data_IF_741863367646
#
_entry.id   IF_741863367646
#
_cell.length_a   1.000
_cell.length_b   1.000
_cell.length_c   1.000
_cell.angle_alpha   90.00
_cell.angle_beta   90.00
_cell.angle_gamma   90.00
#
_symmetry.space_group_name_H-M   'P 1'
#
loop_
_entity.id
_entity.type
_entity.pdbx_description
1 polymer ?
#
# COMPACT_ATOMS: atom_id res chain seq x y z
N UNK A 1 -0.56 -21.15 21.85
CA UNK A 1 0.02 -19.57 20.87
C UNK A 1 0.92 -19.01 20.88
N UNK A 2 1.79 -18.71 19.99
CA UNK A 2 3.06 -17.89 20.20
C UNK A 2 3.17 -16.45 20.70
N UNK A 3 4.42 -15.95 20.81
CA UNK A 3 3.79 -14.23 20.91
C UNK A 3 3.43 -13.64 19.53
N UNK A 4 4.39 -14.18 18.65
CA UNK A 4 4.32 -13.36 17.22
C UNK A 4 2.93 -13.45 16.68
N UNK A 5 2.45 -14.73 17.05
CA UNK A 5 1.11 -15.09 16.66
C UNK A 5 0.18 -14.40 17.11
N UNK A 6 0.13 -14.22 18.33
CA UNK A 6 -0.76 -13.24 19.01
C UNK A 6 -0.80 -11.73 18.39
N UNK A 7 0.57 -10.83 18.37
CA UNK A 7 0.71 -9.80 18.00
C UNK A 7 0.57 -9.96 16.75
N UNK A 8 0.20 -10.64 15.61
CA UNK A 8 0.50 -11.07 14.28
C UNK A 8 -1.73 -10.59 14.26
N UNK A 9 -2.47 -11.81 14.94
CA UNK A 9 -3.68 -11.34 15.07
C UNK A 9 -4.43 -10.19 15.73
N UNK A 10 -3.80 -9.56 16.51
CA UNK A 10 -4.01 -8.15 16.94
C UNK A 10 -3.87 -7.36 16.24
N UNK A 11 -2.98 -7.54 15.06
CA UNK A 11 -2.55 -6.55 14.33
C UNK A 11 -3.85 -6.61 13.06
N UNK A 12 -3.89 -7.61 12.46
CA UNK A 12 -5.22 -8.44 11.38
C UNK A 12 -6.71 -7.79 12.01
N UNK A 13 -6.70 -8.03 13.48
CA UNK A 13 -8.03 -7.36 14.14
C UNK A 13 -8.25 -5.75 14.06
N UNK A 14 -6.86 -5.08 13.95
CA UNK A 14 -6.93 -3.70 13.98
C UNK A 14 -7.34 -3.43 12.63
N UNK A 15 -6.79 -3.89 11.37
CA UNK A 15 -6.83 -3.45 10.48
C UNK A 15 -8.28 -4.02 9.57
N UNK A 16 -9.14 -5.28 10.37
CA UNK A 16 -10.71 -5.80 9.83
C UNK A 16 -11.55 -4.26 10.50
N UNK A 17 -11.01 -3.84 11.69
CA UNK A 17 -11.99 -2.66 12.37
C UNK A 17 -11.56 -1.58 11.72
N UNK A 18 -10.86 -1.11 10.71
CA UNK A 18 -10.82 -0.01 9.54
C UNK A 18 -9.89 1.11 10.81
N UNK A 19 -9.13 0.98 11.39
CA UNK A 19 -7.96 1.23 12.00
C UNK A 19 -7.13 2.11 11.28
N UNK A 20 -6.26 0.92 10.82
CA UNK A 20 -5.59 1.42 9.42
C UNK A 20 -6.41 1.51 7.63
N UNK A 21 -6.48 2.12 7.39
CA UNK A 21 -7.07 2.37 5.88
C UNK A 21 -6.59 1.67 4.94
N UNK A 22 -6.99 0.59 4.19
CA UNK A 22 -5.94 -0.06 3.20
C UNK A 22 -5.29 1.17 2.49
N UNK A 23 -4.08 0.91 2.22
CA UNK A 23 -3.13 1.78 1.49
C UNK A 23 -2.16 3.16 2.31
N UNK A 24 -2.69 2.69 4.06
CA UNK A 24 -2.46 3.45 4.82
C UNK A 24 -0.70 2.96 5.50
N UNK A 25 0.37 3.64 6.05
CA UNK A 25 1.49 3.15 6.30
C UNK A 25 1.10 3.01 7.53
N UNK A 26 1.75 1.33 8.01
CA UNK A 26 1.58 0.71 8.95
C UNK A 26 2.27 1.40 9.90
N UNK A 27 3.02 1.49 11.31
CA UNK A 27 3.91 2.08 12.03
C UNK A 27 5.16 0.95 11.61
N UNK A 28 6.20 1.69 12.23
CA UNK A 28 7.83 0.95 11.96
C UNK A 28 7.85 0.14 12.77
N UNK A 29 8.96 -1.13 12.37
CA UNK A 29 9.07 -2.27 13.10
C UNK A 29 9.75 -1.95 14.95
N UNK A 30 10.08 -0.85 15.18
CA UNK A 30 10.88 -0.22 15.78
C UNK A 30 9.52 0.58 17.02
N UNK A 31 8.80 1.56 16.25
CA UNK A 31 7.78 1.74 17.08
C UNK A 31 6.54 0.76 17.65
N UNK A 32 6.59 0.00 16.88
CA UNK A 32 5.95 -1.09 17.60
C UNK A 32 6.82 -2.67 18.24
N UNK A 33 7.33 -2.15 18.33
CA UNK A 33 8.14 -2.77 19.51
C UNK A 33 8.24 -2.25 20.79
N UNK A 34 8.38 -0.70 20.52
CA UNK A 34 8.76 -0.17 21.83
C UNK A 34 7.25 -0.15 22.42
N UNK A 35 5.60 0.19 21.72
CA UNK A 35 4.51 -0.05 21.84
C UNK A 35 4.46 -1.27 22.72
N UNK A 36 4.85 -2.53 22.24
CA UNK A 36 3.86 -3.95 22.13
C UNK A 36 4.97 -4.34 23.71
N UNK A 37 6.13 -3.47 24.03
CA UNK A 37 7.16 -4.58 24.62
C UNK A 37 8.29 -5.94 24.19
N UNK A 38 7.95 -6.02 22.68
CA UNK A 38 8.44 -7.17 21.92
C UNK A 38 9.42 -6.90 21.13
N UNK A 39 10.36 -7.80 20.90
CA UNK A 39 11.57 -7.81 20.55
C UNK A 39 11.36 -7.58 19.28
N UNK A 40 12.10 -6.86 18.65
CA UNK A 40 12.13 -6.37 16.60
C UNK A 40 12.01 -7.95 16.16
N UNK A 41 12.61 -9.13 16.20
CA UNK A 41 13.08 -9.99 15.49
C UNK A 41 11.14 -11.06 15.42
N UNK A 42 10.58 -10.63 16.45
CA UNK A 42 9.08 -10.51 17.12
C UNK A 42 8.57 -10.15 16.12
N UNK A 43 8.37 -9.11 15.72
CA UNK A 43 7.90 -8.18 15.17
C UNK A 43 8.15 -8.33 13.84
N UNK A 44 9.24 -8.60 13.12
CA UNK A 44 9.29 -8.99 12.40
C UNK A 44 8.41 -10.06 11.88
N UNK A 45 8.75 -11.23 12.79
CA UNK A 45 8.03 -12.91 12.42
C UNK A 45 6.33 -12.16 12.29
N UNK A 46 5.86 -11.76 13.11
CA UNK A 46 4.44 -11.18 12.68
C UNK A 46 4.20 -10.41 11.67
N UNK A 47 5.22 -9.79 11.03
CA UNK A 47 5.07 -9.06 9.49
C UNK A 47 5.00 -10.29 8.40
N UNK A 48 6.49 -10.71 8.74
CA UNK A 48 6.20 -11.97 7.68
C UNK A 48 5.01 -12.85 7.76
N UNK A 49 3.60 -13.14 8.76
CA UNK A 49 2.59 -13.92 8.73
C UNK A 49 1.97 -13.00 7.95
N UNK A 50 1.83 -11.60 8.18
CA UNK A 50 0.33 -10.59 7.39
C UNK A 50 0.61 -10.78 6.08
N UNK A 51 2.25 -10.52 6.09
CA UNK A 51 2.67 -10.78 4.37
C UNK A 51 2.22 -11.72 3.57
N UNK A 52 2.28 -12.83 4.03
CA UNK A 52 2.02 -14.70 3.52
C UNK A 52 0.24 -14.29 3.87
N UNK A 53 -0.26 -13.61 4.99
CA UNK A 53 -1.34 -13.32 4.28
C UNK A 53 -2.26 -12.30 3.57
N UNK A 54 -1.17 -11.69 2.94
CA UNK A 54 -1.48 -10.34 1.79
C UNK A 54 -2.73 -9.56 2.42
N UNK A 55 -2.05 -9.67 3.89
CA UNK A 55 -2.40 -8.09 4.68
C UNK A 55 -1.92 -6.90 4.44
N UNK A 56 -0.50 -7.20 4.28
CA UNK A 56 0.55 -6.03 3.82
C UNK A 56 1.23 -6.41 2.97
N UNK A 57 1.70 -4.94 2.67
CA UNK A 57 2.83 -5.22 1.40
C UNK A 57 4.30 -4.26 1.62
N UNK A 58 5.25 -4.56 1.55
CA UNK A 58 6.60 -3.92 1.72
C UNK A 58 6.58 -3.08 0.59
N UNK A 59 7.16 -2.03 0.91
CA UNK A 59 6.96 -0.82 -0.27
C UNK A 59 8.62 -0.55 0.38
N UNK A 60 9.55 -0.60 -1.06
CA UNK A 60 10.98 -0.31 -1.09
C UNK A 60 10.82 1.26 -0.85
N UNK A 61 12.21 1.82 0.34
CA UNK A 61 12.34 2.80 1.24
C UNK A 61 11.03 3.51 1.85
N UNK A 62 9.55 3.08 1.44
CA UNK A 62 8.91 3.54 2.74
C UNK A 62 8.25 3.32 3.75
N UNK A 63 8.48 2.02 3.77
CA UNK A 63 8.20 0.59 4.87
C UNK A 63 6.99 -0.19 4.39
N UNK A 64 5.86 -0.28 5.44
CA UNK A 64 5.29 -1.40 5.11
C UNK A 64 3.33 -0.33 5.17
N UNK A 65 2.98 -1.17 4.11
CA UNK A 65 1.75 -0.66 3.97
C UNK A 65 0.54 -1.56 4.10
N UNK A 66 -0.57 -1.16 4.55
CA UNK A 66 -1.83 -2.06 4.47
C UNK A 66 -2.02 -2.39 2.68
N UNK A 67 -2.32 -3.94 2.65
CA UNK A 67 -2.71 -4.43 1.17
C UNK A 67 -3.88 -3.62 0.95
N UNK A 68 -4.40 -2.91 -0.03
CA UNK A 68 -5.31 -2.69 -0.89
C UNK A 68 -5.58 -3.84 -1.58
N UNK A 69 -7.13 -4.17 -1.28
CA UNK A 69 -7.65 -5.03 -2.52
C UNK A 69 -7.59 -4.27 -3.76
N UNK A 70 -6.81 -4.88 -4.24
CA UNK A 70 -6.88 -4.37 -6.26
C UNK A 70 -8.56 -4.40 -6.45
N UNK A 71 -9.00 -3.18 -6.61
CA UNK A 71 -9.44 -3.09 -7.81
C UNK A 71 -9.17 -0.76 -8.13
N UNK A 72 -8.14 -0.64 -9.19
CA UNK A 72 -8.55 -0.59 -10.24
C UNK A 72 -7.08 0.06 -10.91
N UNK A 73 -6.73 -0.35 -12.15
CA UNK A 73 -6.25 0.13 -13.02
C UNK A 73 -6.95 1.74 -12.68
N UNK A 74 -6.22 2.31 -12.59
CA UNK A 74 -6.77 4.04 -12.75
C UNK A 74 -7.05 3.91 -13.99
N UNK A 75 -7.61 3.65 -15.02
CA UNK A 75 -7.76 4.31 -16.30
C UNK A 75 -6.70 5.53 -16.55
N UNK A 76 -5.48 5.70 -16.36
CA UNK A 76 -5.41 7.10 -17.69
C UNK A 76 -5.72 6.55 -18.95
N UNK A 77 -6.78 6.94 -18.46
CA UNK A 77 -7.64 7.18 -20.09
C UNK A 77 -7.40 8.76 -19.84
N UNK A 78 -6.99 8.79 -21.82
CA UNK A 78 -6.95 9.65 -22.23
C UNK A 78 -5.66 11.07 -22.26
N UNK A 79 -4.85 10.74 -22.45
CA UNK A 79 -3.96 11.82 -23.21
C UNK A 79 -4.56 11.17 -24.74
N UNK A 80 -5.29 11.07 -25.52
CA UNK A 80 -5.36 10.91 -26.56
C UNK A 80 -6.05 12.37 -26.60
N UNK A 81 -4.98 13.25 -27.30
CA UNK A 81 -5.22 14.67 -27.83
C UNK A 81 -4.06 14.30 -29.01
N UNK A 82 -4.62 13.43 -29.91
CA UNK A 82 -5.29 13.99 -31.13
C UNK A 82 -3.82 15.10 -31.87
N UNK A 83 -2.88 14.68 -31.79
CA UNK A 83 -2.31 16.00 -33.47
C UNK A 83 -2.56 15.00 -34.48
N UNK A 84 -4.04 14.58 -34.41
CA UNK A 84 -4.46 15.02 -35.76
C UNK A 84 -4.88 16.77 -36.14
N UNK A 85 -3.90 16.71 -37.09
CA UNK A 85 -4.34 18.13 -38.63
C UNK A 85 -5.58 18.65 -37.62
N UNK A 86 -5.10 19.64 -36.78
CA UNK A 86 -5.96 21.58 -36.91
C UNK A 86 -5.58 22.00 -38.11
N UNK A 87 -6.38 21.38 -39.24
CA UNK A 87 -6.26 22.93 -40.01
C UNK A 87 -6.89 23.77 -39.19
N UNK A 88 -6.68 25.18 -39.20
CA UNK A 88 -7.02 26.50 -39.52
C UNK A 88 -6.82 26.90 -40.89
N UNK A 89 -7.84 28.07 -40.80
CA UNK A 89 -7.87 28.41 -42.47
C UNK A 89 -7.85 30.17 -42.80
N UNK A 90 -6.83 30.00 -43.35
CA UNK A 90 -6.53 31.47 -44.23
C UNK A 90 -5.23 31.17 -45.17
N UNK A 91 -5.35 31.26 -46.54
CA UNK A 91 -4.65 31.17 -47.43
C UNK A 91 -3.56 32.01 -47.69
N UNK A 92 -2.32 31.41 -47.87
CA UNK A 92 -1.59 31.95 -49.16
C UNK A 92 -0.87 30.96 -50.17
N UNK A 93 -1.08 31.09 -51.34
CA UNK A 93 -0.61 30.41 -52.05
C UNK A 93 1.38 30.28 -52.06
N UNK A 94 1.75 29.49 -52.58
CA UNK A 94 2.45 29.18 -53.52
C UNK A 94 3.05 27.38 -53.38
#
# INVERSE_FOLDING_TARGET
MTRYQHLATLLAERIEQGLYRHGEKLPSVRSLSQEHGVSISTVQQAYQLLEQQQMIVPQPRSGYFVARAKPSRRCRRCRVRSSARWRSPSGIRC
#
